data_IF_866657777913
#
_entry.id   IF_866657777913
#
_cell.length_a   1.000
_cell.length_b   1.000
_cell.length_c   1.000
_cell.angle_alpha   90.00
_cell.angle_beta   90.00
_cell.angle_gamma   90.00
#
_symmetry.space_group_name_H-M   'P 1'
#
loop_
_entity.id
_entity.type
_entity.pdbx_description
1 polymer ?
#
# COMPACT_ATOMS: atom_id res chain seq x y z
N UNK A 1 -17.69 -7.52 -24.68
CA UNK A 1 -16.90 -6.77 -23.89
C UNK A 1 -16.55 -7.39 -22.15
N UNK A 2 -15.63 -8.09 -22.13
CA UNK A 2 -15.00 -8.62 -21.34
C UNK A 2 -14.61 -7.62 -20.15
N UNK A 3 -15.09 -7.86 -18.85
CA UNK A 3 -14.45 -7.09 -17.70
C UNK A 3 -13.42 -7.50 -17.34
N UNK A 4 -11.88 -6.50 -17.69
CA UNK A 4 -10.91 -6.95 -17.26
C UNK A 4 -10.81 -7.01 -15.46
N UNK A 5 -9.76 -8.13 -14.96
CA UNK A 5 -9.46 -8.46 -13.80
C UNK A 5 -8.86 -7.27 -12.91
N UNK A 6 -8.62 -6.05 -13.58
CA UNK A 6 -8.29 -4.29 -12.86
C UNK A 6 -9.53 -4.03 -11.86
N UNK A 7 -10.55 -4.07 -11.90
CA UNK A 7 -11.59 -3.53 -10.89
C UNK A 7 -11.20 -4.03 -9.66
N UNK A 8 -9.55 -3.54 -9.18
CA UNK A 8 -9.53 -3.20 -8.09
C UNK A 8 -9.80 -2.26 -7.72
N UNK A 9 -10.47 -2.64 -6.34
CA UNK A 9 -11.09 -1.46 -5.95
C UNK A 9 -10.80 0.36 -5.95
N UNK A 10 -11.19 0.91 -6.87
CA UNK A 10 -10.67 2.19 -6.66
C UNK A 10 -11.48 2.89 -6.19
N UNK A 11 -11.32 3.33 -4.65
CA UNK A 11 -12.37 4.26 -4.01
C UNK A 11 -12.10 5.85 -4.57
N UNK A 12 -13.05 6.46 -5.11
CA UNK A 12 -13.39 7.61 -5.72
C UNK A 12 -12.81 8.60 -4.39
N UNK A 13 -11.81 9.40 -4.98
CA UNK A 13 -11.11 10.25 -3.70
C UNK A 13 -12.04 10.85 -3.30
N UNK A 14 -12.87 11.13 -3.76
CA UNK A 14 -13.93 12.12 -2.93
C UNK A 14 -14.76 11.24 -1.79
N UNK A 15 -14.57 10.07 -1.93
CA UNK A 15 -15.64 8.72 -0.73
C UNK A 15 -14.26 8.74 0.31
N UNK A 16 -13.20 9.01 0.02
CA UNK A 16 -11.54 8.68 0.51
C UNK A 16 -11.69 10.15 1.40
N UNK A 17 -12.07 10.97 1.16
CA UNK A 17 -12.09 12.14 1.85
C UNK A 17 -13.26 12.49 2.73
N UNK A 18 -14.59 11.75 2.47
CA UNK A 18 -15.75 11.80 3.11
C UNK A 18 -15.51 10.81 4.27
N UNK A 19 -14.61 9.74 3.82
CA UNK A 19 -14.19 8.52 5.03
C UNK A 19 -13.74 9.35 6.05
N UNK A 20 -12.28 9.96 5.78
CA UNK A 20 -11.13 10.56 6.66
C UNK A 20 -12.21 11.52 7.45
N UNK A 21 -12.64 12.51 7.20
CA UNK A 21 -13.44 13.56 7.77
C UNK A 21 -14.71 13.02 8.82
N UNK A 22 -15.23 11.85 8.40
CA UNK A 22 -16.19 10.70 9.23
C UNK A 22 -15.84 10.43 10.50
N UNK A 23 -14.00 9.89 10.30
CA UNK A 23 -12.98 9.33 11.13
C UNK A 23 -12.36 10.36 12.04
N UNK A 24 -12.79 11.50 11.54
CA UNK A 24 -12.40 12.84 11.90
C UNK A 24 -13.07 12.87 13.32
N UNK A 25 -14.57 13.19 12.92
CA UNK A 25 -15.36 13.38 13.37
C UNK A 25 -15.64 12.81 14.31
N UNK A 26 -15.88 11.64 14.24
CA UNK A 26 -16.33 10.30 15.13
C UNK A 26 -14.81 10.55 16.78
N UNK A 27 -13.68 10.78 15.62
CA UNK A 27 -12.41 10.40 16.71
C UNK A 27 -12.48 12.10 17.94
N UNK A 28 -13.72 12.91 17.53
CA UNK A 28 -13.93 14.58 18.02
C UNK A 28 -14.88 14.18 19.20
N UNK A 29 -15.74 13.63 19.10
CA UNK A 29 -16.98 13.04 20.02
C UNK A 29 -16.83 12.28 20.98
N UNK A 30 -15.62 12.44 21.12
CA UNK A 30 -15.34 11.01 22.49
C UNK A 30 -13.63 11.21 22.39
N UNK A 31 -13.15 10.55 24.48
CA UNK A 31 -12.37 10.65 24.86
C UNK A 31 -11.37 9.52 24.52
N UNK A 32 -10.48 9.83 23.89
CA UNK A 32 -9.57 8.56 23.34
C UNK A 32 -7.89 8.51 24.48
N UNK A 33 -7.67 7.00 24.76
CA UNK A 33 -6.06 7.50 25.30
C UNK A 33 -5.19 7.76 24.70
N UNK A 34 -4.28 8.34 25.29
CA UNK A 34 -2.95 9.09 24.51
C UNK A 34 -2.57 8.24 23.36
N UNK A 35 -2.10 7.26 23.20
CA UNK A 35 -1.94 6.01 22.62
C UNK A 35 -2.84 5.79 21.41
N UNK A 36 -4.09 5.56 21.69
CA UNK A 36 -5.12 5.22 20.70
C UNK A 36 -5.00 6.87 19.50
N UNK A 37 -4.84 8.14 20.22
CA UNK A 37 -4.75 9.28 19.64
C UNK A 37 -3.65 9.30 18.50
N UNK A 38 -2.17 9.32 19.16
CA UNK A 38 -1.29 9.12 18.42
C UNK A 38 -1.58 8.07 17.06
N UNK A 39 -1.78 6.80 17.07
CA UNK A 39 -2.24 6.01 16.01
C UNK A 39 -3.19 6.63 15.19
N UNK A 40 -4.17 7.10 15.92
CA UNK A 40 -5.47 7.95 14.69
C UNK A 40 -4.96 8.86 13.94
N UNK A 41 -4.05 9.86 15.15
CA UNK A 41 -3.44 10.83 13.89
C UNK A 41 -2.33 10.73 12.52
N UNK A 42 -1.78 9.47 12.88
CA UNK A 42 -0.79 8.76 11.96
C UNK A 42 -1.35 8.30 11.02
N UNK A 43 -2.72 7.45 10.90
CA UNK A 43 -3.61 7.55 10.01
C UNK A 43 -4.04 7.81 9.45
N UNK A 44 -4.84 8.99 10.20
CA UNK A 44 -5.27 9.95 8.95
C UNK A 44 -4.12 10.76 8.08
N UNK A 45 -2.83 11.06 9.08
CA UNK A 45 -1.82 11.85 8.14
C UNK A 45 -1.45 11.22 7.16
N UNK A 46 -1.10 9.93 6.91
CA UNK A 46 -1.20 8.81 6.38
C UNK A 46 -2.89 8.48 5.19
N UNK A 47 -3.55 8.81 5.59
CA UNK A 47 -4.92 8.75 4.28
C UNK A 47 -4.97 10.00 3.56
N UNK A 48 -4.54 11.33 4.39
CA UNK A 48 -4.60 12.46 3.53
C UNK A 48 -3.02 12.38 2.60
N UNK A 49 -2.04 12.00 3.00
CA UNK A 49 -0.61 12.11 1.83
C UNK A 49 -1.15 11.53 0.54
N UNK A 50 -2.48 10.13 0.76
CA UNK A 50 -2.71 9.64 -0.46
C UNK A 50 -3.44 10.55 -1.20
N UNK A 51 -4.61 11.66 -0.33
CA UNK A 51 -5.14 12.84 -1.15
C UNK A 51 -4.33 13.59 -1.53
N UNK A 52 -3.47 14.24 -1.37
CA UNK A 52 -2.62 14.88 -1.76
C UNK A 52 -2.45 14.90 -3.14
N UNK A 53 -2.55 15.74 -4.25
CA UNK A 53 -2.19 15.55 -5.37
C UNK A 53 -0.88 15.20 -5.37
N UNK A 54 -0.27 13.91 -6.08
CA UNK A 54 1.08 13.70 -5.98
C UNK A 54 1.32 14.71 -7.16
N UNK A 55 2.49 15.80 -6.45
CA UNK A 55 3.08 16.45 -7.73
C UNK A 55 4.09 15.80 -8.39
N UNK A 56 3.36 14.90 -9.04
CA UNK A 56 4.86 14.75 -9.87
C UNK A 56 5.51 15.90 -10.65
N UNK A 57 6.70 16.08 -9.96
CA UNK A 57 7.32 17.62 -10.47
C UNK A 57 7.00 17.52 -12.48
N UNK A 58 6.39 18.66 -12.36
CA UNK A 58 6.39 19.01 -14.06
C UNK A 58 7.50 20.22 -13.57
N UNK A 59 8.81 19.23 -13.05
CA UNK A 59 9.92 20.20 -13.76
C UNK A 59 9.89 19.78 -15.22
N UNK A 60 10.04 21.16 -15.87
CA UNK A 60 10.90 21.74 -17.45
C UNK A 60 12.15 20.25 -17.40
N UNK A 61 11.83 19.17 -18.07
CA UNK A 61 12.90 18.65 -18.34
C UNK A 61 14.23 18.86 -19.35
N UNK A 62 14.65 20.25 -18.53
CA UNK A 62 16.39 19.96 -19.21
C UNK A 62 16.40 19.38 -19.30
N UNK A 63 16.70 18.73 -20.64
CA UNK A 63 17.67 16.90 -21.35
C UNK A 63 18.96 17.02 -21.03
N UNK A 64 19.23 17.53 -19.66
CA UNK A 64 20.35 17.00 -18.98
C UNK A 64 20.35 15.17 -19.24
N UNK A 65 20.80 14.42 -19.78
CA UNK A 65 21.67 13.08 -19.58
C UNK A 65 21.05 12.60 -18.40
N UNK A 66 19.91 11.87 -18.12
CA UNK A 66 19.71 10.79 -17.10
C UNK A 66 21.21 10.35 -16.92
N UNK A 67 21.60 10.22 -15.54
CA UNK A 67 23.01 9.08 -15.53
C UNK A 67 22.54 8.40 -15.45
N UNK A 68 23.77 6.81 -16.16
CA UNK A 68 23.20 5.85 -16.54
C UNK A 68 22.80 4.88 -15.69
N UNK A 69 23.08 5.36 -14.14
CA UNK A 69 22.91 4.15 -12.97
C UNK A 69 21.27 4.98 -12.67
N UNK A 70 20.65 5.98 -13.47
CA UNK A 70 18.95 6.56 -13.02
C UNK A 70 18.63 6.32 -14.12
N UNK A 71 18.53 5.32 -15.39
CA UNK A 71 17.53 4.52 -15.80
C UNK A 71 16.88 3.76 -15.51
N UNK A 72 15.89 3.41 -16.06
CA UNK A 72 14.56 2.06 -15.59
C UNK A 72 14.99 0.84 -15.33
N UNK A 73 15.74 0.51 -16.18
CA UNK A 73 16.61 -0.70 -16.12
C UNK A 73 17.15 -0.69 -15.09
N UNK A 74 18.46 0.33 -14.51
CA UNK A 74 19.33 -0.24 -13.76
C UNK A 74 18.62 0.36 -12.26
N UNK A 75 17.28 0.73 -12.00
CA UNK A 75 16.67 1.17 -10.98
C UNK A 75 15.38 -0.17 -10.75
N UNK A 76 15.31 -1.07 -11.43
CA UNK A 76 14.63 -2.45 -11.48
C UNK A 76 14.95 -3.50 -10.56
N UNK A 77 16.11 -3.33 -10.15
CA UNK A 77 16.62 -4.54 -9.27
C UNK A 77 16.18 -4.12 -7.80
N UNK A 78 16.45 -2.61 -7.53
CA UNK A 78 15.74 -1.77 -6.71
C UNK A 78 14.66 -2.24 -6.23
N UNK A 79 13.34 -1.52 -7.01
CA UNK A 79 12.12 -1.72 -7.39
C UNK A 79 11.70 -3.36 -7.23
N UNK A 80 12.23 -4.31 -7.62
CA UNK A 80 11.99 -5.60 -7.72
C UNK A 80 12.47 -6.09 -5.66
N UNK A 81 13.54 -5.40 -5.37
CA UNK A 81 13.55 -5.80 -4.21
C UNK A 81 12.75 -5.50 -2.88
N UNK A 82 13.00 -4.10 -3.05
CA UNK A 82 11.63 -3.59 -2.57
C UNK A 82 10.33 -4.16 -2.16
N UNK A 83 9.97 -4.44 -3.19
CA UNK A 83 8.78 -5.25 -3.23
C UNK A 83 8.55 -6.44 -3.19
N UNK A 84 9.83 -7.29 -2.86
CA UNK A 84 9.88 -8.31 -2.09
C UNK A 84 10.01 -8.82 -0.61
N UNK A 85 10.98 -7.44 -0.74
CA UNK A 85 10.91 -7.38 1.18
C UNK A 85 9.73 -6.76 1.76
N UNK A 86 9.01 -5.99 1.09
CA UNK A 86 7.86 -5.51 1.76
C UNK A 86 6.52 -6.14 1.71
N UNK A 87 6.40 -7.25 0.38
CA UNK A 87 5.27 -8.45 0.41
C UNK A 87 5.93 -10.23 1.77
N UNK A 88 7.49 -9.85 1.79
CA UNK A 88 7.62 -10.47 3.21
C UNK A 88 7.69 -9.41 4.34
N UNK A 89 7.95 -8.46 4.85
CA UNK A 89 7.13 -7.95 6.00
C UNK A 89 5.53 -8.12 6.84
N UNK A 90 5.19 -8.06 4.96
CA UNK A 90 3.14 -7.78 5.73
C UNK A 90 2.89 -9.27 5.50
N UNK A 91 3.49 -10.02 5.26
CA UNK A 91 3.44 -11.37 5.72
C UNK A 91 3.88 -11.87 6.95
N UNK A 92 4.93 -11.68 7.55
CA UNK A 92 5.47 -10.98 9.31
C UNK A 92 3.82 -10.81 10.20
N UNK A 93 3.41 -9.50 9.27
CA UNK A 93 2.63 -8.85 10.44
C UNK A 93 1.32 -9.91 10.16
N UNK A 94 0.97 -10.15 9.37
CA UNK A 94 -0.66 -11.13 8.61
C UNK A 94 -0.13 -12.43 10.10
N UNK A 95 0.69 -12.54 10.18
CA UNK A 95 1.13 -13.86 11.26
C UNK A 95 1.45 -13.21 12.78
N UNK A 96 2.04 -12.33 12.74
CA UNK A 96 1.39 -11.45 14.28
C UNK A 96 0.54 -11.27 14.73
N UNK A 97 -0.35 -10.84 13.47
CA UNK A 97 -1.96 -10.18 13.57
C UNK A 97 -2.53 -11.75 14.17
N UNK A 98 -2.71 -12.86 13.86
CA UNK A 98 -3.24 -14.09 13.39
C UNK A 98 -2.78 -14.92 15.29
N UNK A 99 -1.55 -14.70 15.42
CA UNK A 99 -0.95 -14.71 16.78
C UNK A 99 -0.94 -14.25 18.21
N UNK A 100 -1.05 -13.01 17.96
CA UNK A 100 -1.31 -11.85 18.81
C UNK A 100 -2.40 -11.66 19.90
N UNK A 101 -3.51 -11.90 18.83
CA UNK A 101 -5.12 -12.02 19.19
C UNK A 101 -5.83 -13.26 19.28
N UNK A 102 -5.22 -14.69 19.92
CA UNK A 102 -5.85 -16.04 20.42
C UNK A 102 -6.85 -15.72 21.39
N UNK A 103 -6.31 -14.67 22.44
CA UNK A 103 -6.63 -14.54 23.86
C UNK A 103 -7.93 -13.22 23.52
N UNK A 104 -9.11 -13.90 23.51
CA UNK A 104 -10.44 -13.35 23.73
C UNK A 104 -11.34 -11.94 23.83
N UNK A 105 -10.32 -10.91 23.55
CA UNK A 105 -10.68 -9.59 23.40
C UNK A 105 -10.49 -8.82 22.25
N UNK A 106 -10.21 -8.86 21.59
CA UNK A 106 -9.91 -8.77 20.13
C UNK A 106 -10.08 -9.44 18.73
N UNK A 107 -10.45 -10.70 18.51
CA UNK A 107 -10.50 -11.68 17.69
C UNK A 107 -10.96 -11.29 16.26
N UNK A 108 -12.31 -9.91 15.99
CA UNK A 108 -12.19 -9.95 15.09
C UNK A 108 -12.10 -9.17 14.27
N UNK A 109 -12.07 -7.47 15.22
CA UNK A 109 -11.06 -6.74 14.08
C UNK A 109 -9.19 -6.98 13.93
N UNK A 110 -8.83 -7.73 14.80
CA UNK A 110 -7.54 -9.01 14.22
C UNK A 110 -7.62 -9.56 13.08
N UNK A 111 -8.09 -10.16 13.45
CA UNK A 111 -8.59 -10.92 11.46
C UNK A 111 -8.81 -10.10 10.41
N UNK A 112 -9.81 -9.02 10.48
CA UNK A 112 -9.59 -8.21 9.39
C UNK A 112 -8.29 -7.67 9.07
N UNK A 113 -7.46 -7.08 10.00
CA UNK A 113 -6.18 -6.61 9.74
C UNK A 113 -5.11 -7.86 9.30
N UNK A 114 -5.41 -9.33 10.10
CA UNK A 114 -4.27 -10.05 9.44
C UNK A 114 -4.78 -10.27 7.95
N UNK A 115 -6.23 -9.92 7.43
CA UNK A 115 -6.52 -10.67 6.12
C UNK A 115 -5.81 -9.88 5.07
N UNK A 116 -6.33 -8.30 5.94
CA UNK A 116 -5.64 -7.06 5.32
C UNK A 116 -4.15 -7.03 4.46
N UNK A 117 -3.27 -7.39 5.25
CA UNK A 117 -2.04 -7.89 5.38
C UNK A 117 -1.48 -9.31 4.72
N UNK A 118 -2.27 -10.23 4.40
CA UNK A 118 -2.41 -11.00 3.69
C UNK A 118 -3.02 -11.06 2.63
N UNK A 119 -3.52 -10.20 2.01
CA UNK A 119 -4.16 -9.95 0.76
C UNK A 119 -2.92 -8.93 -0.06
N UNK A 120 -2.77 -7.98 0.89
CA UNK A 120 -1.80 -6.84 0.42
C UNK A 120 -0.15 -7.41 -0.37
N UNK A 121 -0.02 -8.55 0.75
CA UNK A 121 1.53 -9.74 0.29
C UNK A 121 0.98 -10.22 -0.39
N UNK A 122 -0.39 -11.05 -1.35
CA UNK A 122 -0.64 -11.63 -2.13
C UNK A 122 0.11 -10.84 -3.43
N UNK A 123 -0.84 -9.55 -3.10
CA UNK A 123 -1.08 -8.45 -4.35
C UNK A 123 0.46 -7.95 -4.66
N UNK A 124 1.32 -7.73 -3.85
CA UNK A 124 2.69 -7.62 -3.99
C UNK A 124 3.38 -8.86 -5.08
N UNK A 125 3.11 -10.50 -4.19
CA UNK A 125 3.94 -11.10 -4.58
C UNK A 125 3.35 -11.58 -6.45
N UNK A 126 2.15 -11.34 -6.49
CA UNK A 126 1.19 -11.66 -8.22
C UNK A 126 2.09 -10.31 -8.89
N UNK A 127 2.06 -9.23 -8.55
CA UNK A 127 3.30 -8.44 -9.16
C UNK A 127 4.77 -8.56 -9.61
N UNK A 128 5.19 -9.60 -8.91
CA UNK A 128 6.50 -10.01 -9.03
C UNK A 128 6.26 -11.21 -9.91
N UNK A 129 5.49 -11.73 -10.04
CA UNK A 129 5.02 -13.05 -10.91
C UNK A 129 4.96 -12.24 -12.24
N UNK A 130 4.12 -11.03 -12.42
CA UNK A 130 3.96 -10.49 -13.61
C UNK A 130 4.91 -10.03 -14.04
N UNK A 131 5.84 -8.89 -13.56
CA UNK A 131 7.45 -8.94 -13.54
C UNK A 131 8.14 -10.26 -14.36
N UNK A 132 8.35 -11.35 -13.38
CA UNK A 132 9.03 -12.31 -14.14
C UNK A 132 8.42 -13.20 -14.96
N UNK A 133 7.12 -12.95 -15.72
CA UNK A 133 6.75 -13.84 -16.25
C UNK A 133 7.11 -12.70 -17.69
N UNK A 134 6.75 -11.64 -17.84
CA UNK A 134 7.06 -10.25 -18.78
C UNK A 134 8.59 -10.01 -19.16
N UNK A 135 9.32 -10.46 -18.30
CA UNK A 135 10.46 -11.12 -18.58
C UNK A 135 11.36 -12.25 -19.31
N UNK A 136 10.03 -13.36 -19.15
CA UNK A 136 10.38 -14.47 -20.14
C UNK A 136 9.80 -14.14 -21.30
N UNK A 137 9.03 -13.58 -21.49
CA UNK A 137 8.31 -13.26 -22.71
C UNK A 137 9.35 -12.34 -24.12
N UNK A 138 9.86 -11.20 -23.16
CA UNK A 138 11.06 -10.40 -24.00
C UNK A 138 12.05 -11.23 -23.81
N UNK A 139 12.56 -12.23 -24.12
CA UNK A 139 13.89 -13.04 -24.08
C UNK A 139 13.52 -13.95 -25.59
N UNK A 140 12.90 -13.73 -25.97
CA UNK A 140 12.66 -14.46 -27.33
C UNK A 140 12.38 -13.39 -28.52
N UNK A 141 13.94 -13.26 -28.78
CA UNK A 141 14.01 -12.31 -29.81
C UNK A 141 15.41 -12.21 -30.58
#
# INVERSE_FOLDING_TARGET
MEPTMTDMVTIPRALLQDLIDDVSDYAASREFKPREKAWRDDVIERARALLAPTQQPSGEVTDEPTPDYMTCESRRPFAVNSIRARAEELRGAEKRCRNAFRKDFMGAPARFVADAYGEAAAALKARLAAIDAARAQGGES
#
